data_IF_477225308540
#
_entry.id   IF_477225308540
#
_cell.length_a   1.000
_cell.length_b   1.000
_cell.length_c   1.000
_cell.angle_alpha   90.00
_cell.angle_beta   90.00
_cell.angle_gamma   90.00
#
_symmetry.space_group_name_H-M   'P 1'
#
loop_
_entity.id
_entity.type
_entity.pdbx_description
1 polymer ?
#
# COMPACT_ATOMS: atom_id res chain seq x y z
N UNK A 1 6.38 -17.76 14.24
CA UNK A 1 5.57 -17.49 12.48
C UNK A 1 5.17 -18.75 12.52
N UNK A 2 3.78 -18.43 12.00
CA UNK A 2 3.22 -19.96 11.39
C UNK A 2 3.81 -20.22 10.08
N UNK A 3 3.62 -19.82 9.03
CA UNK A 3 4.19 -19.64 7.66
C UNK A 3 6.05 -19.49 7.69
N UNK A 4 6.24 -20.38 6.80
CA UNK A 4 7.80 -20.00 6.50
C UNK A 4 8.58 -19.19 5.02
N UNK A 5 9.02 -17.94 4.55
CA UNK A 5 9.16 -18.06 3.48
C UNK A 5 9.47 -19.01 2.63
N UNK A 6 9.62 -19.84 2.27
CA UNK A 6 10.26 -21.39 1.67
C UNK A 6 8.91 -21.92 1.52
N UNK A 7 7.59 -22.30 2.42
CA UNK A 7 6.10 -22.63 2.26
C UNK A 7 5.54 -21.56 1.27
N UNK A 8 5.99 -20.36 1.72
CA UNK A 8 5.13 -19.35 0.66
C UNK A 8 5.38 -19.24 -0.73
N UNK A 9 6.67 -19.55 -0.69
CA UNK A 9 7.15 -19.59 -2.25
C UNK A 9 7.21 -20.61 -3.26
N UNK A 10 6.48 -22.28 -2.47
CA UNK A 10 5.66 -22.63 -3.02
C UNK A 10 4.43 -22.74 -3.44
N UNK A 11 3.77 -21.85 -2.57
CA UNK A 11 2.31 -21.30 -3.13
C UNK A 11 2.49 -20.93 -4.47
N UNK A 12 1.26 -21.31 -5.49
CA UNK A 12 0.82 -20.30 -6.12
C UNK A 12 -0.22 -18.74 -6.07
N UNK A 13 0.25 -17.81 -6.78
CA UNK A 13 -0.60 -16.56 -6.10
C UNK A 13 -2.14 -16.51 -5.19
N UNK A 14 -2.70 -17.64 -6.00
CA UNK A 14 -4.24 -17.68 -5.72
C UNK A 14 -3.97 -18.52 -4.28
N UNK A 15 -3.63 -19.68 -4.34
CA UNK A 15 -3.64 -20.38 -3.06
C UNK A 15 -2.86 -19.69 -1.67
N UNK A 16 -1.75 -18.73 -1.94
CA UNK A 16 -1.33 -17.59 -0.72
C UNK A 16 -2.63 -16.30 -0.47
N UNK A 17 -3.22 -15.67 -1.19
CA UNK A 17 -4.28 -15.53 -0.82
C UNK A 17 -5.64 -16.16 -0.14
N UNK A 18 -6.18 -17.09 -0.57
CA UNK A 18 -6.64 -18.45 -0.31
C UNK A 18 -6.38 -18.16 1.10
N UNK A 19 -5.16 -18.76 1.46
CA UNK A 19 -4.56 -18.71 2.80
C UNK A 19 -4.73 -17.74 3.77
N UNK A 20 -4.17 -16.57 3.15
CA UNK A 20 -4.77 -15.38 3.88
C UNK A 20 -5.86 -15.24 4.45
N UNK A 21 -7.08 -15.10 3.55
CA UNK A 21 -8.27 -15.55 3.82
C UNK A 21 -8.87 -16.18 4.90
N UNK A 22 -8.65 -17.52 5.08
CA UNK A 22 -9.03 -18.05 5.77
C UNK A 22 -8.26 -18.11 7.32
N UNK A 23 -7.16 -17.53 7.01
CA UNK A 23 -6.15 -17.14 8.75
C UNK A 23 -6.83 -15.48 8.91
N UNK A 24 -7.58 -14.90 8.73
CA UNK A 24 -7.94 -13.59 8.75
C UNK A 24 -9.57 -14.24 9.59
N UNK A 25 -10.34 -15.09 8.43
CA UNK A 25 -11.42 -15.73 8.74
C UNK A 25 -11.52 -16.44 10.71
N UNK A 26 -10.56 -17.40 10.46
CA UNK A 26 -10.07 -18.07 11.75
C UNK A 26 -9.78 -17.22 12.50
N UNK A 27 -9.11 -16.41 12.68
CA UNK A 27 -8.55 -15.01 13.59
C UNK A 27 -9.58 -14.31 13.72
N UNK A 28 -11.11 -14.33 13.38
CA UNK A 28 -12.37 -13.37 13.80
C UNK A 28 -12.15 -12.17 13.03
N UNK A 29 -11.31 -12.08 12.17
CA UNK A 29 -11.28 -10.68 11.34
C UNK A 29 -12.45 -10.63 10.07
N UNK A 30 -12.89 -9.90 9.60
CA UNK A 30 -14.17 -10.03 8.88
C UNK A 30 -14.08 -8.76 7.89
N UNK A 31 -14.47 -8.82 6.79
CA UNK A 31 -14.42 -7.63 5.80
C UNK A 31 -15.37 -6.80 5.76
N UNK A 32 -15.37 -5.30 4.97
CA UNK A 32 -16.70 -4.27 4.69
C UNK A 32 -17.68 -5.63 4.15
N UNK A 33 -18.78 -5.16 4.28
CA UNK A 33 -19.67 -5.91 3.80
C UNK A 33 -21.34 -5.10 3.49
N UNK A 34 -21.91 -5.23 2.43
CA UNK A 34 -23.41 -4.29 1.93
C UNK A 34 -24.08 -4.68 2.81
N UNK A 35 -24.72 -4.03 3.89
CA UNK A 35 -26.17 -4.24 4.58
C UNK A 35 -27.65 -4.12 4.00
N UNK A 36 -28.08 -5.11 3.52
CA UNK A 36 -29.44 -4.75 2.95
C UNK A 36 -30.26 -4.74 3.82
N UNK A 37 -30.07 -4.85 4.73
CA UNK A 37 -31.30 -4.04 5.78
C UNK A 37 -30.90 -3.25 6.27
N UNK A 38 -29.86 -2.70 6.51
CA UNK A 38 -29.62 -1.19 6.67
C UNK A 38 -29.91 -0.24 5.25
N UNK A 39 -29.43 -1.25 4.04
CA UNK A 39 -29.05 -0.37 2.74
C UNK A 39 -27.43 0.42 2.88
N UNK A 40 -26.96 0.05 3.83
CA UNK A 40 -25.20 0.30 4.17
C UNK A 40 -24.14 -0.48 3.98
N UNK A 41 -22.55 0.18 3.60
CA UNK A 41 -21.65 -0.61 4.17
C UNK A 41 -21.25 -0.73 5.64
N UNK A 42 -21.22 -1.43 6.12
CA UNK A 42 -20.71 -1.88 7.61
C UNK A 42 -19.42 -2.86 7.43
N UNK A 43 -18.36 -2.70 8.61
CA UNK A 43 -17.04 -2.93 8.95
C UNK A 43 -17.53 -4.25 9.71
N UNK A 44 -16.43 -5.25 9.23
CA UNK A 44 -16.83 -6.43 10.27
C UNK A 44 -17.71 -7.21 9.79
N UNK A 45 -18.48 -7.70 8.89
CA UNK A 45 -19.87 -7.83 8.17
C UNK A 45 -19.60 -9.25 7.33
N UNK A 46 -18.57 -9.60 6.71
CA UNK A 46 -18.78 -10.44 5.41
C UNK A 46 -17.10 -11.36 6.08
N UNK A 47 -17.20 -12.22 5.22
CA UNK A 47 -15.87 -13.42 5.55
C UNK A 47 -14.98 -12.98 4.20
N UNK A 48 -13.87 -12.91 4.42
CA UNK A 48 -12.89 -12.61 3.51
C UNK A 48 -12.41 -13.87 2.31
N UNK A 49 -13.21 -13.46 1.67
CA UNK A 49 -12.57 -14.75 -0.02
C UNK A 49 -11.24 -14.30 -1.11
N UNK A 50 -10.70 -14.81 -1.59
CA UNK A 50 -9.90 -14.50 -2.39
C UNK A 50 -10.62 -14.87 -3.19
N UNK A 51 -10.03 -14.18 -4.32
CA UNK A 51 -10.77 -14.18 -6.06
C UNK A 51 -9.44 -14.86 -6.63
N UNK A 52 -9.71 -16.35 -6.96
CA UNK A 52 -8.52 -16.62 -8.12
C UNK A 52 -8.05 -16.15 -9.02
N UNK A 53 -9.36 -15.23 -9.94
CA UNK A 53 -9.48 -14.71 -11.08
C UNK A 53 -8.65 -13.13 -10.98
N UNK A 54 -9.11 -12.66 -9.69
CA UNK A 54 -8.14 -11.65 -9.69
C UNK A 54 -7.53 -11.48 -8.10
N UNK A 55 -6.04 -12.17 -8.16
CA UNK A 55 -5.60 -12.54 -6.96
C UNK A 55 -4.39 -10.90 -6.33
N UNK A 56 -4.62 -10.04 -7.54
CA UNK A 56 -4.23 -8.38 -7.04
C UNK A 56 -4.92 -7.80 -5.71
N UNK A 57 -6.56 -8.16 -6.13
CA UNK A 57 -7.28 -7.25 -5.58
C UNK A 57 -7.51 -7.58 -4.39
N UNK A 58 -7.38 -9.06 -3.70
CA UNK A 58 -7.25 -9.51 -2.21
C UNK A 58 -6.39 -8.27 -1.08
N UNK A 59 -5.42 -8.20 -1.43
CA UNK A 59 -4.73 -7.52 -0.30
C UNK A 59 -4.44 -5.72 -0.35
N UNK A 60 -4.66 -5.54 -1.77
CA UNK A 60 -5.12 -4.23 -2.42
C UNK A 60 -6.06 -3.37 -2.20
N UNK A 61 -7.21 -4.22 -2.03
CA UNK A 61 -8.76 -3.66 -2.14
C UNK A 61 -9.33 -4.23 -0.65
N UNK A 62 -9.50 -5.66 -0.72
CA UNK A 62 -10.27 -6.57 -0.34
C UNK A 62 -10.18 -6.07 1.55
N UNK A 63 -8.46 -6.62 1.93
CA UNK A 63 -7.91 -6.71 3.12
C UNK A 63 -7.46 -5.21 3.59
N UNK A 64 -8.27 -3.89 4.14
CA UNK A 64 -8.30 -2.51 4.40
C UNK A 64 -7.16 -2.19 5.92
N UNK A 65 -7.44 -2.76 7.02
CA UNK A 65 -7.37 -2.57 8.09
C UNK A 65 -5.92 -2.84 8.60
N UNK A 66 -4.93 -1.73 9.30
CA UNK A 66 -3.74 -2.01 10.10
C UNK A 66 -4.17 -3.43 10.98
N UNK A 67 -4.28 -3.79 11.43
CA UNK A 67 -4.83 -4.89 12.29
C UNK A 67 -4.44 -6.21 11.91
N UNK A 68 -5.43 -6.18 10.62
CA UNK A 68 -4.94 -7.54 10.04
C UNK A 68 -3.97 -7.57 8.48
N UNK A 69 -3.66 -6.56 8.47
CA UNK A 69 -2.03 -6.90 8.20
C UNK A 69 -1.03 -7.23 9.00
N UNK A 70 -1.15 -6.27 10.11
CA UNK A 70 -0.39 -6.87 11.43
C UNK A 70 -0.11 -8.27 11.28
N UNK A 71 -1.74 -8.44 11.84
CA UNK A 71 -1.55 -10.25 12.14
C UNK A 71 -1.32 -10.78 11.00
N UNK A 72 -1.19 -10.59 9.78
CA UNK A 72 -0.43 -11.23 8.67
C UNK A 72 0.90 -11.70 8.48
N UNK A 73 1.06 -10.16 8.93
CA UNK A 73 2.83 -10.12 9.22
C UNK A 73 3.38 -11.36 10.35
N UNK A 74 2.78 -10.96 11.72
CA UNK A 74 2.98 -11.76 12.77
C UNK A 74 2.82 -13.23 11.95
N UNK A 75 2.20 -13.82 11.34
CA UNK A 75 2.05 -15.40 10.99
C UNK A 75 2.78 -15.86 9.93
N UNK A 76 3.60 -14.53 9.21
CA UNK A 76 4.35 -14.96 7.75
C UNK A 76 3.66 -15.01 6.60
N UNK A 77 2.61 -14.47 6.36
CA UNK A 77 1.79 -14.68 5.16
C UNK A 77 2.14 -12.62 4.50
N UNK A 78 2.36 -11.59 5.73
CA UNK A 78 2.63 -10.49 4.89
C UNK A 78 4.57 -10.73 5.54
N UNK A 79 5.29 -9.75 4.45
CA UNK A 79 6.52 -9.53 4.70
C UNK A 79 7.77 -10.45 4.77
N UNK A 80 6.94 -11.59 3.67
CA UNK A 80 7.87 -12.95 4.32
C UNK A 80 8.43 -12.88 2.58
N UNK A 81 9.02 -12.02 2.06
CA UNK A 81 10.04 -12.15 0.79
C UNK A 81 9.01 -12.05 -0.52
N UNK A 82 7.69 -12.37 -0.54
CA UNK A 82 7.16 -12.49 -2.07
C UNK A 82 6.14 -11.46 -1.88
N UNK A 83 6.25 -10.30 -3.24
CA UNK A 83 5.52 -8.81 -3.41
C UNK A 83 4.11 -9.31 -3.43
N UNK A 84 3.02 -8.56 -2.47
CA UNK A 84 1.63 -8.83 -2.49
C UNK A 84 1.29 -8.10 -3.52
N UNK A 85 1.66 -7.28 -4.42
CA UNK A 85 0.90 -6.43 -5.49
C UNK A 85 1.06 -7.50 -7.35
N UNK A 86 2.42 -8.02 -7.23
CA UNK A 86 2.85 -9.21 -8.36
C UNK A 86 3.09 -10.21 -7.96
N UNK A 87 3.31 -10.74 -7.03
CA UNK A 87 3.20 -12.11 -6.41
C UNK A 87 4.75 -12.39 -7.01
N UNK A 88 5.86 -11.92 -6.91
CA UNK A 88 6.91 -12.01 -7.56
C UNK A 88 8.07 -11.55 -6.31
N UNK A 89 9.44 -12.63 -6.13
CA UNK A 89 10.34 -12.18 -4.92
C UNK A 89 10.85 -10.73 -4.72
N UNK A 90 10.92 -10.24 -3.51
CA UNK A 90 11.23 -9.18 -3.02
C UNK A 90 12.65 -9.50 -2.62
N UNK A 91 13.91 -9.37 -3.59
CA UNK A 91 14.86 -9.09 -3.53
C UNK A 91 15.97 -7.47 -3.24
N UNK A 92 16.76 -7.94 -2.29
CA UNK A 92 17.20 -6.65 -1.45
C UNK A 92 16.37 -5.90 -0.83
N UNK A 93 16.19 -4.61 -0.89
CA UNK A 93 15.80 -3.56 0.36
C UNK A 93 14.30 -3.48 -0.61
N UNK A 94 13.31 -3.63 0.63
CA UNK A 94 12.00 -3.62 0.14
C UNK A 94 11.37 -2.00 -0.05
N UNK A 95 10.07 -2.07 -0.76
CA UNK A 95 9.44 -0.56 -0.54
C UNK A 95 8.78 -0.46 0.66
N UNK A 96 7.94 0.19 0.30
CA UNK A 96 6.81 0.09 1.44
C UNK A 96 5.16 0.80 0.37
N UNK A 97 4.27 -0.37 0.84
CA UNK A 97 2.81 0.33 0.38
C UNK A 97 1.90 0.69 1.54
N UNK A 98 1.58 1.60 1.59
CA UNK A 98 0.66 2.40 2.85
C UNK A 98 -0.77 2.26 2.39
N UNK A 99 -1.85 2.13 2.81
CA UNK A 99 -2.92 2.50 2.82
C UNK A 99 -3.20 4.04 2.25
N UNK A 100 -4.29 4.43 1.77
CA UNK A 100 -4.75 5.90 1.82
C UNK A 100 -5.95 5.70 2.66
N UNK A 101 -6.53 5.08 3.35
CA UNK A 101 -7.22 5.00 4.54
C UNK A 101 -6.96 4.81 5.77
N UNK A 102 -6.01 3.89 5.70
CA UNK A 102 -5.49 4.26 7.28
C UNK A 102 -3.82 3.84 6.89
N UNK A 103 -3.31 5.00 7.46
CA UNK A 103 -1.67 5.40 7.40
C UNK A 103 -1.01 4.35 8.18
N UNK A 104 -1.51 3.75 9.17
CA UNK A 104 -0.85 2.51 10.44
C UNK A 104 -0.87 1.10 9.26
N UNK A 105 -1.84 0.91 8.23
CA UNK A 105 -1.89 -0.08 7.41
C UNK A 105 -0.68 -0.28 6.15
N UNK A 106 0.15 -0.69 6.26
CA UNK A 106 1.14 -0.50 5.45
C UNK A 106 2.22 -2.13 5.79
N UNK A 107 2.81 -2.62 4.15
CA UNK A 107 3.39 -3.94 4.00
C UNK A 107 4.69 -3.50 3.01
N UNK A 108 5.48 -4.57 3.14
CA UNK A 108 6.55 -4.19 2.47
C UNK A 108 6.12 -4.96 0.59
N UNK A 109 6.87 -4.37 -0.38
CA UNK A 109 6.29 -4.39 -1.77
C UNK A 109 7.64 -4.56 -2.46
N UNK A 110 7.66 -5.20 -3.63
CA UNK A 110 9.19 -4.95 -4.37
C UNK A 110 9.50 -3.41 -4.83
N UNK A 111 10.35 -2.89 -5.16
CA UNK A 111 10.59 -1.68 -5.64
C UNK A 111 10.14 -1.30 -6.99
N UNK A 112 10.19 -2.48 -7.57
CA UNK A 112 9.57 -2.73 -9.24
C UNK A 112 8.15 -1.98 -9.20
N UNK A 113 7.47 -2.51 -8.68
CA UNK A 113 6.05 -2.23 -7.93
C UNK A 113 6.15 -0.92 -7.51
N UNK A 114 6.67 -0.38 -6.52
CA UNK A 114 6.74 0.90 -6.03
C UNK A 114 6.88 1.84 -7.50
N UNK A 115 7.93 1.52 -7.75
CA UNK A 115 8.10 2.34 -9.07
C UNK A 115 7.02 2.70 -9.89
N UNK A 116 6.37 1.54 -10.13
CA UNK A 116 4.99 1.76 -11.28
C UNK A 116 4.17 2.78 -10.65
N UNK A 117 4.12 2.25 -8.90
CA UNK A 117 2.62 3.26 -8.33
C UNK A 117 2.92 5.03 -8.23
N UNK A 118 4.34 4.90 -8.64
CA UNK A 118 4.46 6.36 -8.04
C UNK A 118 4.23 6.95 -10.02
N UNK A 119 3.61 7.35 -10.07
CA UNK A 119 2.84 8.10 -11.47
C UNK A 119 4.60 9.13 -10.89
N UNK A 120 4.66 9.62 -12.41
CA UNK A 120 6.20 10.66 -12.24
C UNK A 120 4.94 11.81 -12.21
N UNK A 121 4.97 12.93 -11.21
CA UNK A 121 4.01 13.96 -11.49
C UNK A 121 4.37 14.57 -12.84
N UNK A 122 3.48 14.89 -13.45
CA UNK A 122 3.85 15.56 -15.23
C UNK A 122 3.84 17.26 -14.78
N UNK A 123 3.86 17.37 -13.79
CA UNK A 123 3.45 18.90 -13.20
C UNK A 123 4.68 19.15 -13.36
N UNK A 124 5.59 19.44 -14.37
CA UNK A 124 6.62 20.65 -14.99
C UNK A 124 6.85 21.38 -13.86
N UNK A 125 5.55 21.58 -13.42
CA UNK A 125 5.69 23.26 -12.67
C UNK A 125 6.23 22.98 -11.15
N UNK A 126 6.27 21.97 -10.56
CA UNK A 126 6.76 21.71 -9.88
C UNK A 126 8.87 21.34 -9.13
N UNK A 127 9.40 21.60 -10.39
CA UNK A 127 10.53 21.61 -10.84
C UNK A 127 11.13 23.26 -11.14
N UNK A 128 10.09 24.11 -11.76
CA UNK A 128 10.25 25.02 -12.25
C UNK A 128 10.17 26.50 -11.84
N UNK A 129 9.33 26.28 -9.84
CA UNK A 129 9.03 27.18 -8.97
C UNK A 129 9.84 27.86 -8.20
N UNK A 130 11.01 26.99 -7.84
CA UNK A 130 12.23 27.27 -7.19
C UNK A 130 13.44 28.29 -7.70
N UNK A 131 13.34 27.64 -9.34
CA UNK A 131 14.11 28.68 -9.93
C UNK A 131 13.70 30.02 -10.21
N UNK A 132 12.62 30.10 -10.59
CA UNK A 132 12.40 31.68 -10.65
C UNK A 132 12.07 32.68 -9.00
N UNK A 133 11.96 31.72 -8.16
CA UNK A 133 12.27 32.80 -7.15
C UNK A 133 13.93 32.67 -6.62
N UNK A 134 14.79 31.86 -7.02
CA UNK A 134 16.12 32.62 -7.20
C UNK A 134 16.41 33.63 -7.83
N UNK A 135 15.17 33.21 -9.27
CA UNK A 135 16.01 34.66 -10.23
C UNK A 135 15.30 36.14 -9.65
N UNK A 136 14.06 36.05 -8.72
CA UNK A 136 13.55 37.41 -8.65
C UNK A 136 13.81 37.89 -7.45
N UNK A 137 14.29 37.10 -6.33
CA UNK A 137 14.94 37.48 -5.08
C UNK A 137 15.73 38.29 -4.72
N UNK A 138 17.03 38.31 -6.01
CA UNK A 138 18.18 39.55 -6.25
C UNK A 138 17.56 40.56 -6.22
N UNK A 139 16.40 40.82 -7.50
CA UNK A 139 15.52 41.84 -7.76
C UNK A 139 14.87 42.33 -6.69
N UNK A 140 14.18 41.90 -6.15
CA UNK A 140 13.26 42.44 -5.30
C UNK A 140 14.37 43.19 -4.25
N UNK A 141 15.28 42.39 -3.41
CA UNK A 141 16.67 42.69 -2.62
C UNK A 141 17.00 44.03 -3.04
N UNK A 142 17.33 44.57 -4.28
CA UNK A 142 18.04 45.34 -4.65
C UNK A 142 17.12 46.70 -4.77
N UNK A 143 15.85 46.22 -4.88
CA UNK A 143 14.59 47.20 -4.95
C UNK A 143 14.59 47.78 -3.75
N UNK A 144 14.08 47.20 -2.86
CA UNK A 144 14.26 47.55 -1.34
C UNK A 144 15.25 48.31 -0.90
N UNK A 145 16.42 47.86 -1.05
CA UNK A 145 17.72 48.68 -0.85
C UNK A 145 17.98 50.20 -1.30
N UNK A 146 17.36 50.39 -2.32
CA UNK A 146 17.22 51.68 -3.23
C UNK A 146 15.80 52.28 -2.49
N UNK A 147 15.15 52.05 -1.88
CA UNK A 147 14.02 52.93 -0.92
C UNK A 147 14.20 53.25 0.36
N UNK A 148 15.27 52.61 0.83
CA UNK A 148 15.77 52.93 1.92
C UNK A 148 17.12 54.04 1.57
N UNK A 149 17.78 54.89 0.39
CA UNK A 149 18.49 55.52 0.35
C UNK A 149 18.10 56.56 -0.26
#
# INVERSE_FOLDING_TARGET
MKYTSYQIRQMSWAEWNATMANELNSAGFRCRGFNEETGKWENNRNLYRADSSDPKIFILGTVDGAREYEYLKSIGLLNNGRCPMCGGSIDGNPARFTSGYDHNAHFQICQSCCNRGRKRSLNHANNSGCIIALLLLPWHLIKLLWLFL
#
